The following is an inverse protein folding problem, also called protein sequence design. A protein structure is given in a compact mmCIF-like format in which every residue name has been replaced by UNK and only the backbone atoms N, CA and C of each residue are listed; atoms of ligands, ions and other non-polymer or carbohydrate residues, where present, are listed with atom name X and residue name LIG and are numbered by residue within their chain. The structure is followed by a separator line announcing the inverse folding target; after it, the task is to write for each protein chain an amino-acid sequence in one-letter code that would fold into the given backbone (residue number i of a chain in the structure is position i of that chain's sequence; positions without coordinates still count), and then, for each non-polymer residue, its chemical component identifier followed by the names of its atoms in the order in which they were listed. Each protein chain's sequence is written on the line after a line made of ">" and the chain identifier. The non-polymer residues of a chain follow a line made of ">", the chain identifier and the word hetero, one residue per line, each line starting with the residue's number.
data_IF_508772578537
#
_entry.id   IF_508772578537
#
_cell.length_a   1.000
_cell.length_b   1.000
_cell.length_c   1.000
_cell.angle_alpha   90.00
_cell.angle_beta   90.00
_cell.angle_gamma   90.00
#
_symmetry.space_group_name_H-M   'P 1'
#
loop_
_entity.id
_entity.type
_entity.pdbx_description
1 polymer ?
#
# COMPACT_ATOMS: atom_id res chain seq x y z
N UNK A 1 27.08 -30.20 22.43
CA UNK A 1 26.37 -29.68 21.62
C UNK A 1 24.25 -28.85 22.27
N UNK A 2 24.31 -28.23 22.92
CA UNK A 2 22.93 -27.95 23.13
C UNK A 2 21.90 -27.94 22.07
N UNK A 3 21.08 -28.80 21.93
CA UNK A 3 20.15 -28.75 21.20
C UNK A 3 19.13 -27.51 21.18
N UNK A 4 19.65 -26.49 20.29
CA UNK A 4 19.51 -24.82 20.20
C UNK A 4 18.22 -24.80 18.83
N UNK A 5 18.32 -25.97 18.59
CA UNK A 5 16.98 -26.19 17.02
C UNK A 5 15.49 -24.80 17.50
N UNK A 6 15.16 -25.41 18.41
CA UNK A 6 13.99 -23.56 18.48
C UNK A 6 14.46 -22.63 18.33
N UNK A 7 15.71 -22.24 18.85
CA UNK A 7 16.39 -20.97 19.14
C UNK A 7 16.58 -20.49 17.58
N UNK A 8 17.54 -21.47 16.76
CA UNK A 8 17.83 -21.49 15.13
C UNK A 8 16.70 -20.93 14.74
N UNK A 9 15.73 -21.67 14.91
CA UNK A 9 14.28 -21.60 14.07
C UNK A 9 13.77 -20.48 14.47
N UNK A 10 13.89 -19.52 15.38
CA UNK A 10 12.78 -18.46 15.70
C UNK A 10 13.93 -17.63 14.78
N UNK A 11 15.19 -17.37 15.29
CA UNK A 11 16.01 -16.33 14.29
C UNK A 11 16.31 -16.67 13.01
N UNK A 12 15.48 -17.65 12.63
CA UNK A 12 15.70 -17.89 10.76
C UNK A 12 14.35 -17.58 10.51
N UNK A 13 13.04 -17.38 11.65
CA UNK A 13 11.83 -16.97 11.20
C UNK A 13 11.76 -15.43 11.72
N UNK A 14 12.28 -14.66 12.31
CA UNK A 14 12.46 -13.04 12.04
C UNK A 14 13.79 -12.74 11.07
N UNK A 15 14.53 -13.36 10.71
CA UNK A 15 14.69 -12.81 9.28
C UNK A 15 14.09 -12.99 8.26
N UNK A 16 13.07 -13.31 8.12
CA UNK A 16 12.02 -13.31 7.05
C UNK A 16 11.59 -11.56 6.86
N UNK A 17 12.18 -11.35 7.78
CA UNK A 17 11.18 -9.74 8.13
C UNK A 17 12.18 -8.92 7.37
N UNK A 18 11.73 -7.82 6.68
CA UNK A 18 12.28 -6.92 6.00
C UNK A 18 13.20 -6.38 6.44
N UNK A 19 14.65 -5.85 6.31
CA UNK A 19 15.31 -5.44 6.77
C UNK A 19 15.97 -6.19 8.01
N UNK A 20 15.60 -7.15 8.27
CA UNK A 20 16.30 -7.88 9.35
C UNK A 20 17.39 -8.94 9.15
N UNK A 21 18.46 -8.34 9.29
CA UNK A 21 19.74 -9.28 9.24
C UNK A 21 20.06 -10.23 11.12
N UNK A 22 20.39 -11.35 10.60
CA UNK A 22 20.83 -12.05 11.50
C UNK A 22 21.38 -11.77 13.15
N UNK A 23 22.02 -9.89 13.11
CA UNK A 23 22.73 -9.94 14.51
C UNK A 23 21.48 -9.17 15.12
N UNK A 24 20.36 -8.20 14.22
CA UNK A 24 19.38 -7.86 14.76
C UNK A 24 18.07 -9.33 15.14
N UNK A 25 17.65 -10.15 14.40
CA UNK A 25 16.81 -11.22 14.52
C UNK A 25 17.40 -12.16 15.77
N UNK A 26 19.35 -12.19 16.02
CA UNK A 26 19.77 -13.05 17.42
C UNK A 26 19.04 -12.06 18.50
N UNK A 27 19.39 -10.78 18.78
CA UNK A 27 18.92 -10.12 19.44
C UNK A 27 17.64 -9.79 19.78
N UNK A 28 16.66 -9.74 18.71
CA UNK A 28 15.16 -9.86 19.33
C UNK A 28 15.09 -11.27 19.94
N UNK A 29 15.36 -12.32 19.23
CA UNK A 29 15.48 -13.73 20.27
C UNK A 29 15.89 -13.83 21.43
N UNK A 30 16.56 -13.14 21.70
CA UNK A 30 17.28 -13.25 23.02
C UNK A 30 16.30 -12.53 24.17
N UNK A 31 16.27 -11.59 23.82
CA UNK A 31 15.19 -10.44 25.07
C UNK A 31 13.79 -10.86 24.59
N UNK A 32 13.20 -11.82 23.43
CA UNK A 32 11.96 -12.17 23.72
C UNK A 32 12.04 -13.08 24.81
N UNK A 33 13.29 -13.77 24.77
CA UNK A 33 13.20 -15.50 25.61
C UNK A 33 13.56 -14.71 26.54
N UNK A 34 14.40 -13.74 27.09
CA UNK A 34 15.20 -14.13 28.25
C UNK A 34 13.99 -12.59 29.29
N UNK A 35 13.82 -11.86 28.29
CA UNK A 35 12.91 -10.89 29.17
C UNK A 35 11.68 -10.77 29.10
N UNK A 36 10.83 -11.12 28.03
CA UNK A 36 9.48 -11.19 27.73
C UNK A 36 8.89 -12.39 27.00
N UNK A 37 8.75 -13.55 27.63
CA UNK A 37 8.48 -14.76 27.35
C UNK A 37 7.05 -14.59 26.92
N UNK A 38 6.22 -13.83 27.94
CA UNK A 38 4.96 -13.86 27.47
C UNK A 38 4.06 -13.03 26.13
N UNK A 39 4.96 -11.62 26.17
CA UNK A 39 5.25 -10.70 24.79
C UNK A 39 5.78 -12.05 23.73
N UNK A 40 6.51 -12.68 23.78
CA UNK A 40 6.45 -13.90 22.59
C UNK A 40 5.22 -14.34 22.42
N UNK A 41 4.74 -15.03 23.16
CA UNK A 41 3.38 -16.11 23.28
C UNK A 41 2.49 -14.69 22.35
N UNK A 42 2.03 -13.83 23.04
CA UNK A 42 1.41 -12.96 22.40
C UNK A 42 1.68 -12.45 20.96
N UNK A 43 2.60 -12.43 20.72
CA UNK A 43 2.94 -12.22 19.13
C UNK A 43 3.12 -13.25 18.35
N UNK A 44 3.43 -14.45 18.73
CA UNK A 44 3.15 -16.09 17.71
C UNK A 44 1.53 -16.15 18.30
N UNK A 45 0.35 -15.93 19.19
CA UNK A 45 -0.79 -16.06 18.52
C UNK A 45 -1.54 -14.51 17.75
N UNK A 46 -0.96 -13.56 17.87
CA UNK A 46 -1.22 -12.11 17.19
C UNK A 46 -0.99 -12.56 15.27
N UNK A 47 0.16 -13.29 15.07
CA UNK A 47 1.00 -13.62 13.75
C UNK A 47 -0.55 -14.70 13.44
N UNK A 48 -0.75 -15.53 14.02
CA UNK A 48 -1.19 -17.31 13.62
C UNK A 48 -2.92 -16.11 13.19
N UNK A 49 -3.31 -15.79 14.11
CA UNK A 49 -4.91 -14.82 14.24
C UNK A 49 -5.02 -14.11 12.59
N UNK A 50 -3.99 -13.16 12.82
CA UNK A 50 -3.68 -12.47 11.46
C UNK A 50 -3.47 -13.21 10.17
N UNK A 51 -2.85 -14.53 10.25
CA UNK A 51 -2.18 -14.97 8.92
C UNK A 51 -3.77 -15.78 8.73
N UNK A 52 -4.49 -16.36 9.64
CA UNK A 52 -6.02 -17.48 9.39
C UNK A 52 -7.14 -16.66 8.94
N UNK A 53 -6.79 -14.98 9.11
CA UNK A 53 -8.80 -14.43 9.41
C UNK A 53 -8.48 -13.15 8.38
N UNK A 54 -7.12 -12.47 8.79
CA UNK A 54 -6.60 -11.69 7.22
C UNK A 54 -6.67 -11.86 6.09
N UNK A 55 -7.63 -11.11 5.02
CA UNK A 55 -7.81 -11.36 3.66
C UNK A 55 -7.85 -9.88 3.06
N UNK A 56 -7.99 -10.15 1.58
CA UNK A 56 -8.15 -8.88 0.62
C UNK A 56 -9.23 -9.06 0.59
N UNK A 57 -10.32 -7.53 0.79
CA UNK A 57 -11.51 -7.15 0.50
C UNK A 57 -11.52 -7.47 -0.99
N UNK A 58 -12.94 -8.26 -1.66
CA UNK A 58 -13.24 -8.26 -2.80
C UNK A 58 -13.62 -7.04 -3.75
N UNK A 59 -13.70 -5.71 -2.88
CA UNK A 59 -14.08 -4.77 -3.79
C UNK A 59 -12.46 -3.65 -4.49
N UNK A 60 -11.91 -3.25 -3.09
CA UNK A 60 -10.92 -2.95 -2.73
C UNK A 60 -9.64 -3.36 -2.87
N UNK A 61 -9.63 -4.46 -2.76
CA UNK A 61 -8.15 -5.73 -2.50
C UNK A 61 -7.38 -4.84 -1.31
N UNK A 62 -7.51 -4.54 0.08
CA UNK A 62 -7.23 -3.96 0.91
C UNK A 62 -7.50 -4.94 1.93
N UNK A 63 -6.79 -5.09 2.90
CA UNK A 63 -6.08 -5.99 4.18
C UNK A 63 -7.86 -5.79 5.07
N UNK A 64 -8.67 -7.00 5.43
CA UNK A 64 -9.87 -7.06 6.08
C UNK A 64 -10.43 -8.42 6.54
N UNK A 65 -10.82 -8.77 7.74
CA UNK A 65 -11.09 -9.57 8.21
C UNK A 65 -12.59 -9.78 7.62
N UNK A 66 -12.92 -9.53 6.59
CA UNK A 66 -14.47 -9.88 6.07
C UNK A 66 -14.21 -10.12 4.80
N UNK A 67 -15.09 -10.22 3.92
CA UNK A 67 -15.55 -10.18 2.68
C UNK A 67 -15.71 -8.85 1.76
N UNK A 68 -16.14 -7.69 2.58
CA UNK A 68 -15.62 -6.47 2.12
C UNK A 68 -15.61 -5.84 3.24
N UNK A 69 -14.80 -4.85 2.93
CA UNK A 69 -14.12 -3.95 4.30
C UNK A 69 -14.93 -2.60 4.63
N UNK A 70 -15.18 -2.34 6.02
CA UNK A 70 -15.72 -1.31 5.99
C UNK A 70 -16.28 -0.32 5.39
N UNK A 71 -14.96 0.50 4.73
CA UNK A 71 -14.80 1.49 3.46
C UNK A 71 -15.62 1.36 2.78
N UNK A 72 -15.64 0.26 2.14
CA UNK A 72 -16.38 -0.09 0.94
C UNK A 72 -17.80 -0.05 1.07
N UNK A 73 -18.28 -0.66 2.61
CA UNK A 73 -19.71 -0.63 3.00
C UNK A 73 -20.40 0.85 2.94
N UNK A 74 -19.54 1.48 3.40
CA UNK A 74 -19.81 2.66 3.91
C UNK A 74 -20.63 3.73 3.00
N UNK A 75 -22.17 3.87 2.89
CA UNK A 75 -22.51 4.22 2.14
C UNK A 75 -22.88 5.86 2.02
N UNK A 76 -22.16 6.26 2.65
CA UNK A 76 -21.74 7.81 2.70
C UNK A 76 -20.49 8.37 1.63
N UNK A 77 -20.18 7.16 1.66
CA UNK A 77 -18.85 7.33 0.39
C UNK A 77 -19.62 8.09 -1.03
N UNK A 78 -18.52 8.88 -2.05
CA UNK A 78 -18.82 8.89 -2.91
C UNK A 78 -18.50 7.86 -3.97
N UNK A 79 -19.28 7.03 -4.66
CA UNK A 79 -19.22 6.12 -5.43
C UNK A 79 -18.51 6.57 -6.76
N UNK A 80 -18.88 7.77 -7.29
CA UNK A 80 -18.65 8.42 -8.59
C UNK A 80 -17.02 8.65 -9.35
N UNK A 81 -16.60 8.39 -7.48
CA UNK A 81 -14.65 8.40 -7.49
C UNK A 81 -13.78 7.09 -7.12
N UNK A 82 -13.09 6.56 -7.49
CA UNK A 82 -12.08 5.92 -7.25
C UNK A 82 -10.36 6.29 -7.04
N UNK A 83 -10.32 6.54 -6.04
CA UNK A 83 -8.64 6.46 -5.67
C UNK A 83 -8.10 4.79 -5.88
N UNK A 84 -6.84 5.47 -6.47
CA UNK A 84 -6.39 4.08 -7.00
C UNK A 84 -4.63 4.43 -6.33
N UNK A 85 -4.40 3.32 -5.07
CA UNK A 85 -2.90 3.58 -4.13
C UNK A 85 -2.34 2.36 -4.27
N UNK A 86 -0.40 2.17 -3.70
CA UNK A 86 -0.21 1.36 -3.95
C UNK A 86 -0.56 0.22 -2.86
N UNK A 87 0.23 1.01 -1.82
CA UNK A 87 -0.49 -0.08 -0.40
C UNK A 87 -1.70 0.45 0.69
N UNK A 88 -1.66 -0.32 1.58
CA UNK A 88 -2.97 -0.36 2.66
C UNK A 88 -2.53 1.19 3.72
N UNK A 89 -1.39 1.62 3.88
CA UNK A 89 -0.55 2.60 4.05
C UNK A 89 -0.81 3.75 3.52
N UNK A 90 -0.94 3.89 2.24
CA UNK A 90 -1.24 5.07 1.16
C UNK A 90 -2.74 5.28 1.22
N UNK A 91 -3.25 4.12 1.51
CA UNK A 91 -5.27 4.26 1.80
C UNK A 91 -5.13 4.91 2.62
N UNK A 92 -4.60 4.51 4.24
CA UNK A 92 -4.48 5.18 5.39
C UNK A 92 -4.18 6.73 5.57
N UNK A 93 -3.39 6.87 4.89
CA UNK A 93 -2.39 8.42 4.42
C UNK A 93 -3.31 8.90 4.25
N UNK A 94 -4.41 8.92 2.98
CA UNK A 94 -5.39 9.75 2.48
C UNK A 94 -6.38 9.61 2.92
N UNK A 95 -7.13 8.75 4.09
CA UNK A 95 -8.03 8.62 4.63
C UNK A 95 -7.85 9.92 5.87
N UNK A 96 -6.56 9.94 6.45
CA UNK A 96 -6.53 10.60 7.23
C UNK A 96 -6.36 12.25 7.08
N UNK A 97 -6.45 12.98 5.90
CA UNK A 97 -6.39 13.89 5.69
C UNK A 97 -8.22 14.52 5.36
N UNK A 98 -9.18 13.11 5.75
CA UNK A 98 -10.71 13.64 5.21
C UNK A 98 -10.85 14.65 4.74
N UNK A 99 -9.91 14.52 3.14
CA UNK A 99 -10.06 15.85 2.02
C UNK A 99 -10.93 14.35 1.16
N UNK A 100 -10.52 12.96 1.10
CA UNK A 100 -11.14 12.48 0.10
C UNK A 100 -12.36 11.52 0.42
N UNK A 101 -13.56 11.25 -0.04
CA UNK A 101 -15.04 10.84 0.39
C UNK A 101 -15.39 9.82 -0.77
N UNK A 102 -14.47 8.77 -1.58
CA UNK A 102 -14.83 8.17 -2.85
C UNK A 102 -14.41 6.94 -2.03
N UNK A 103 -14.50 6.12 -3.12
CA UNK A 103 -13.81 4.80 -2.81
C UNK A 103 -12.66 4.23 -3.27
N UNK A 104 -12.24 3.38 -2.50
CA UNK A 104 -10.46 3.05 -3.35
C UNK A 104 -10.30 2.12 -3.90
N UNK A 105 -9.01 1.85 -4.55
CA UNK A 105 -8.47 0.25 -4.60
C UNK A 105 -6.92 0.22 -4.45
N UNK A 106 -6.74 -0.82 -3.63
CA UNK A 106 -5.40 -0.79 -3.02
C UNK A 106 -4.64 -1.81 -4.03
N UNK A 107 -3.17 -1.46 -4.85
CA UNK A 107 -2.97 -2.32 -5.74
C UNK A 107 -1.71 -3.67 -5.03
N UNK A 108 -1.36 -3.40 -4.11
CA UNK A 108 -0.27 -4.29 -2.90
C UNK A 108 0.60 -4.12 -3.75
N UNK A 109 1.10 -2.97 -4.11
CA UNK A 109 2.63 -3.09 -5.02
C UNK A 109 2.45 -2.36 -6.19
N UNK A 110 3.09 -2.41 -6.91
CA UNK A 110 4.10 -1.14 -7.92
C UNK A 110 4.15 -2.28 -9.54
N UNK A 111 4.11 -2.21 -10.26
CA UNK A 111 4.82 -2.51 -11.39
C UNK A 111 6.48 -1.85 -11.25
N UNK A 112 7.30 -3.49 -11.61
CA UNK A 112 8.40 -3.70 -11.39
C UNK A 112 9.17 -5.24 -12.15
N UNK A 113 9.66 -4.40 -13.21
CA UNK A 113 10.08 -5.89 -14.38
C UNK A 113 11.30 -5.88 -13.76
N UNK A 114 12.19 -5.26 -12.82
CA UNK A 114 13.17 -5.96 -12.65
C UNK A 114 12.57 -6.49 -11.12
N UNK A 115 11.82 -6.77 -10.81
CA UNK A 115 11.25 -7.21 -9.18
C UNK A 115 10.47 -8.58 -9.74
N UNK A 116 10.09 -8.44 -11.00
CA UNK A 116 9.09 -9.75 -11.77
C UNK A 116 8.22 -9.23 -11.55
N UNK A 117 7.60 -7.90 -10.83
CA UNK A 117 6.16 -7.84 -10.75
C UNK A 117 5.66 -7.24 -11.89
N UNK A 118 4.59 -8.02 -12.14
CA UNK A 118 3.19 -7.43 -13.22
C UNK A 118 1.76 -7.41 -13.00
N UNK A 119 1.79 -6.97 -13.92
CA UNK A 119 0.24 -6.76 -14.04
C UNK A 119 -0.99 -7.24 -13.22
N UNK A 120 -0.42 -8.60 -13.20
CA UNK A 120 -1.43 -9.69 -12.63
C UNK A 120 -1.45 -9.69 -10.92
N UNK A 121 0.12 -9.76 -10.50
CA UNK A 121 0.49 -9.34 -8.93
C UNK A 121 -0.10 -8.06 -8.47
N UNK A 122 -0.44 -6.93 -9.27
CA UNK A 122 -1.21 -5.62 -8.75
C UNK A 122 -2.44 -5.89 -8.50
N UNK A 123 -3.03 -6.91 -9.22
CA UNK A 123 -4.60 -6.66 -9.44
C UNK A 123 -5.13 -6.18 -10.50
N UNK A 124 -4.40 -5.58 -11.45
CA UNK A 124 -4.78 -4.50 -12.86
C UNK A 124 -6.35 -5.32 -13.18
N UNK A 125 -6.43 -6.37 -13.42
CA UNK A 125 -7.71 -6.88 -13.62
C UNK A 125 -9.16 -6.68 -12.96
N UNK A 126 -8.99 -6.55 -12.04
CA UNK A 126 -9.92 -6.50 -10.68
C UNK A 126 -10.31 -4.67 -10.77
N UNK A 127 -9.51 -4.18 -10.86
CA UNK A 127 -8.70 -2.60 -10.83
C UNK A 127 -9.99 -2.48 -11.80
N UNK A 128 -9.49 -2.66 -13.02
CA UNK A 128 -10.29 -2.20 -14.48
C UNK A 128 -12.01 -2.67 -14.34
N UNK A 129 -11.82 -4.06 -13.84
CA UNK A 129 -13.22 -4.48 -13.38
C UNK A 129 -14.03 -3.20 -12.94
N UNK A 130 -13.59 -2.99 -11.56
CA UNK A 130 -14.31 -2.09 -10.59
C UNK A 130 -14.57 -0.99 -11.19
N UNK A 131 -13.52 -0.69 -11.94
CA UNK A 131 -13.62 1.11 -12.59
C UNK A 131 -14.68 1.30 -13.79
N UNK A 132 -15.04 -0.41 -14.35
CA UNK A 132 -15.92 -0.28 -15.56
C UNK A 132 -17.09 -0.80 -14.91
N UNK A 133 -17.67 -1.02 -14.23
CA UNK A 133 -18.58 -2.01 -14.04
C UNK A 133 -19.77 -1.61 -12.65
N UNK A 134 -19.06 0.29 -12.10
CA UNK A 134 -20.16 0.79 -11.31
C UNK A 134 -19.85 2.08 -11.57
N UNK A 135 -20.36 3.33 -10.82
CA UNK A 135 -20.89 4.45 -11.00
C UNK A 135 -19.45 5.00 -10.93
N UNK A 136 -18.24 4.93 -11.31
CA UNK A 136 -17.22 5.24 -11.31
C UNK A 136 -16.89 6.37 -12.44
N UNK A 137 -17.23 7.69 -12.25
CA UNK A 137 -16.68 8.51 -13.58
C UNK A 137 -15.74 8.78 -13.73
N UNK A 138 -14.62 9.09 -12.07
CA UNK A 138 -13.06 9.79 -12.02
C UNK A 138 -12.30 8.85 -11.54
N UNK A 139 -11.36 7.83 -11.92
CA UNK A 139 -10.13 7.67 -11.47
C UNK A 139 -9.12 8.47 -11.11
N UNK A 140 -8.70 8.61 -9.83
CA UNK A 140 -7.58 9.37 -9.12
C UNK A 140 -6.33 8.74 -9.18
N UNK A 141 -5.50 8.68 -9.62
CA UNK A 141 -4.18 7.87 -9.40
C UNK A 141 -3.36 8.53 -8.62
N UNK A 142 -3.00 7.94 -7.38
CA UNK A 142 -2.67 8.28 -5.92
C UNK A 142 -1.21 7.26 -5.70
N UNK A 143 -0.62 7.00 -6.62
CA UNK A 143 0.62 6.07 -7.06
C UNK A 143 1.71 7.23 -6.58
N UNK A 144 3.10 6.42 -5.62
CA UNK A 144 3.47 7.28 -5.52
C UNK A 144 4.68 8.10 -6.50
N UNK A 145 5.01 9.38 -6.30
CA UNK A 145 6.53 9.88 -7.22
C UNK A 145 7.58 9.00 -7.66
N UNK A 146 7.64 7.97 -7.62
CA UNK A 146 8.87 6.80 -7.95
C UNK A 146 8.76 6.89 -9.14
N UNK A 147 10.14 6.40 -9.99
CA UNK A 147 9.79 6.20 -11.36
C UNK A 147 8.88 4.73 -11.40
N UNK A 148 8.74 3.53 -11.14
CA UNK A 148 7.79 2.70 -10.75
C UNK A 148 6.22 2.98 -10.82
N UNK A 149 6.43 3.80 -9.50
CA UNK A 149 5.25 4.42 -9.87
C UNK A 149 4.37 5.45 -10.57
N UNK A 150 5.11 5.60 -11.34
CA UNK A 150 4.94 6.66 -12.73
C UNK A 150 4.68 5.97 -13.43
N UNK A 151 5.41 4.76 -13.92
CA UNK A 151 5.38 3.91 -14.99
C UNK A 151 3.73 3.20 -14.56
N UNK A 152 3.31 2.94 -13.18
CA UNK A 152 2.53 1.96 -12.89
C UNK A 152 0.83 2.78 -13.55
N UNK A 153 1.29 4.67 -12.88
CA UNK A 153 0.12 5.04 -13.24
C UNK A 153 -0.18 5.27 -14.56
N UNK A 154 1.10 5.53 -15.28
CA UNK A 154 1.25 5.86 -16.75
C UNK A 154 -0.02 4.46 -17.57
N UNK A 155 0.71 2.84 -17.04
CA UNK A 155 0.03 1.75 -17.56
C UNK A 155 -1.44 1.99 -17.34
N UNK A 156 -2.27 2.36 -15.87
CA UNK A 156 -3.55 2.34 -15.50
C UNK A 156 -4.01 3.33 -16.09
N UNK A 157 -3.45 4.73 -16.38
CA UNK A 157 -3.88 5.80 -16.61
C UNK A 157 -4.18 5.80 -18.45
N UNK A 158 -3.49 5.24 -19.36
CA UNK A 158 -3.44 5.11 -20.83
C UNK A 158 -4.79 4.04 -20.31
N UNK A 159 -5.02 2.62 -19.85
CA UNK A 159 -5.83 1.50 -20.09
C UNK A 159 -7.39 2.46 -19.64
N UNK A 160 -7.29 3.14 -18.82
CA UNK A 160 -8.29 3.64 -18.32
C UNK A 160 -8.89 4.88 -19.09
N UNK A 161 -8.45 5.54 -19.66
CA UNK A 161 -8.55 6.32 -20.76
C UNK A 161 -9.02 5.99 -21.97
N UNK A 162 -8.79 4.78 -22.00
CA UNK A 162 -8.97 4.10 -23.61
C UNK A 162 -10.60 3.56 -23.41
N UNK A 163 -10.78 3.51 -21.93
CA UNK A 163 -12.73 2.80 -21.63
C UNK A 163 -12.96 3.97 -21.41
N UNK A 164 -12.94 5.65 -21.70
CA UNK A 164 -13.51 6.54 -21.65
C UNK A 164 -13.69 7.00 -20.38
N UNK A 165 -12.78 6.63 -19.12
CA UNK A 165 -12.69 7.53 -18.24
C UNK A 165 -11.90 8.50 -17.60
N UNK A 166 -12.76 9.25 -16.86
CA UNK A 166 -11.68 10.52 -16.73
C UNK A 166 -10.50 10.15 -15.76
N UNK A 167 -9.49 9.91 -15.77
CA UNK A 167 -8.26 9.87 -15.06
C UNK A 167 -7.48 11.38 -14.56
N UNK A 168 -7.49 11.23 -13.35
CA UNK A 168 -6.82 12.22 -13.25
C UNK A 168 -5.33 11.58 -12.05
N UNK A 169 -4.75 12.25 -11.39
CA UNK A 169 -3.46 12.46 -10.43
C UNK A 169 -3.53 13.05 -9.85
N UNK A 170 -2.77 12.65 -8.13
CA UNK A 170 -1.92 13.74 -7.50
C UNK A 170 -1.48 14.97 -7.94
N UNK A 171 -1.57 16.25 -7.56
CA UNK A 171 -0.89 17.29 -7.74
C UNK A 171 0.65 17.40 -7.21
N UNK A 172 1.69 17.36 -8.23
CA UNK A 172 2.92 17.99 -7.10
C UNK A 172 3.02 18.80 -7.12
N UNK A 173 4.04 19.25 -5.90
CA UNK A 173 4.14 20.51 -5.65
C UNK A 173 5.40 20.60 -4.20
N UNK A 174 5.49 22.15 -4.09
CA UNK A 174 6.24 22.05 -2.81
C UNK A 174 5.85 22.09 -1.48
N UNK A 175 6.10 21.53 -0.64
CA UNK A 175 5.06 21.07 0.56
C UNK A 175 4.61 22.96 1.20
N UNK A 176 3.49 23.04 2.00
CA UNK A 176 3.68 23.75 2.74
C UNK A 176 3.97 24.14 3.56
N UNK A 177 4.70 25.44 4.50
CA UNK A 177 5.39 25.54 5.34
C UNK A 177 7.30 25.48 5.55
N UNK A 178 7.56 24.75 3.70
CA UNK A 178 8.71 24.75 3.61
C UNK A 178 9.28 25.83 3.19
N UNK A 179 10.58 26.30 3.34
CA UNK A 179 11.48 27.45 2.67
C UNK A 179 12.14 26.77 0.94
N UNK A 180 11.55 27.55 0.59
CA UNK A 180 12.35 27.10 -1.51
C UNK A 180 13.53 26.79 -1.12
N UNK A 181 14.33 27.16 -0.14
CA UNK A 181 15.90 26.88 -0.65
C UNK A 181 16.68 25.51 0.10
N UNK A 182 15.43 25.06 0.75
CA UNK A 182 15.80 23.37 1.46
C UNK A 182 14.53 22.16 0.56
N UNK A 183 14.15 23.05 -0.72
CA UNK A 183 13.21 22.10 -1.28
C UNK A 183 14.32 21.20 -2.36
N UNK A 184 13.89 20.00 -3.02
CA UNK A 184 14.94 19.05 -3.87
C UNK A 184 14.46 20.08 -5.45
N UNK A 185 15.72 19.89 -6.06
CA UNK A 185 15.38 20.44 -6.97
C UNK A 185 14.46 20.33 -8.16
N UNK A 186 14.27 18.91 -8.46
CA UNK A 186 12.99 18.02 -9.05
C UNK A 186 11.88 18.71 -8.77
N UNK A 187 11.39 18.72 -7.46
CA UNK A 187 10.18 19.30 -6.87
C UNK A 187 9.81 20.58 -7.68
N UNK A 188 11.32 21.45 -7.39
CA UNK A 188 10.45 22.96 -7.45
C UNK A 188 10.00 22.88 -9.53
N UNK A 189 11.01 21.96 -9.99
CA UNK A 189 11.05 22.01 -11.64
C UNK A 189 9.64 22.06 -11.77
N UNK A 190 9.26 20.42 -11.16
CA UNK A 190 7.84 20.48 -11.14
C UNK A 190 6.78 20.82 -11.08
N UNK A 191 6.87 21.49 -9.57
CA UNK A 191 5.97 22.71 -9.48
C UNK A 191 5.90 24.16 -10.14
N UNK A 192 6.88 24.28 -11.08
CA UNK A 192 7.32 25.47 -12.00
C UNK A 192 5.96 24.78 -13.17
N UNK A 193 6.76 23.50 -13.56
CA UNK A 193 5.69 23.05 -15.18
C UNK A 193 4.36 22.92 -14.62
N UNK A 194 3.67 22.36 -13.87
CA UNK A 194 2.65 22.10 -13.40
C UNK A 194 1.56 23.17 -12.78
N UNK A 195 2.42 24.69 -12.87
CA UNK A 195 1.96 25.73 -11.85
C UNK A 195 0.28 26.37 -12.55
N UNK A 196 -0.71 26.76 -11.75
CA UNK A 196 -1.81 26.82 -12.14
C UNK A 196 -2.28 28.57 -12.14
#
# INVERSE_FOLDING_TARGET
>A
MADTHCLESLIQALRRLPGVGIKSASRMAFHLLQHDRPGALLMAQALQQAADHIRHCSLCHTFTENEVCATCLDPKRDRSKLCVVETPADQAAVERTAAFRGLYFVLMGKLSPLDGIGPNDIGLAKLFARATEGDVQEVILATNFTAEGEATAHVIGEALRAKGLRVTRLARGVPAGSELEYVDLGTIAHALVDRR
#
